data_IF_283738037327
#
_entry.id   IF_283738037327
#
_cell.length_a   1.000
_cell.length_b   1.000
_cell.length_c   1.000
_cell.angle_alpha   90.00
_cell.angle_beta   90.00
_cell.angle_gamma   90.00
#
_symmetry.space_group_name_H-M   'P 1'
#
loop_
_entity.id
_entity.type
_entity.pdbx_description
1 polymer ?
#
# COMPACT_ATOMS: atom_id res chain seq x y z
N UNK A 1 -1.98 -16.56 -3.09
CA UNK A 1 -1.85 -15.41 -2.03
C UNK A 1 -3.31 -14.97 -1.91
N UNK A 2 -3.81 -14.64 -0.94
CA UNK A 2 -5.09 -14.19 -0.76
C UNK A 2 -4.83 -13.44 0.48
N UNK A 3 -5.40 -11.84 0.04
CA UNK A 3 -5.31 -10.80 0.92
C UNK A 3 -6.93 -10.29 1.28
N UNK A 4 -7.29 -10.07 2.65
CA UNK A 4 -8.52 -9.72 3.19
C UNK A 4 -9.36 -8.60 1.75
N UNK A 5 -10.64 -7.73 2.32
CA UNK A 5 -11.54 -7.04 2.05
C UNK A 5 -10.75 -6.44 3.47
N UNK A 6 -9.94 -5.17 2.53
CA UNK A 6 -9.35 -4.13 3.78
C UNK A 6 -10.16 -2.82 3.95
N UNK A 7 -10.04 -2.06 5.02
CA UNK A 7 -10.85 -0.86 5.00
C UNK A 7 -9.46 0.17 5.06
N UNK A 8 -9.58 1.07 4.31
CA UNK A 8 -8.88 2.27 4.11
C UNK A 8 -9.98 3.42 4.39
N UNK A 9 -9.09 4.38 5.44
CA UNK A 9 -9.76 5.47 6.02
C UNK A 9 -9.10 6.60 5.79
N UNK A 10 -9.28 7.63 5.16
CA UNK A 10 -8.48 9.08 4.32
C UNK A 10 -9.51 10.13 5.33
N UNK A 11 -8.81 10.87 5.64
CA UNK A 11 -9.25 12.03 6.09
C UNK A 11 -8.22 13.38 5.96
N UNK A 12 -8.63 14.40 5.19
CA UNK A 12 -7.80 15.47 4.91
C UNK A 12 -8.42 16.66 5.76
N UNK A 13 -8.04 16.96 6.12
CA UNK A 13 -8.23 19.21 6.84
C UNK A 13 -7.05 20.07 6.22
N UNK A 14 -7.51 20.97 5.94
CA UNK A 14 -7.27 22.27 4.99
C UNK A 14 -7.55 23.49 6.03
N UNK A 15 -6.77 24.04 6.51
CA UNK A 15 -6.62 25.54 6.96
C UNK A 15 -6.15 26.58 5.90
N UNK A 16 -6.46 27.34 5.43
CA UNK A 16 -6.05 28.95 4.20
C UNK A 16 -6.09 30.36 5.26
N UNK A 17 -5.69 30.57 5.75
CA UNK A 17 -5.82 32.41 5.95
C UNK A 17 -5.02 33.60 4.97
N UNK A 18 -5.70 34.31 4.09
CA UNK A 18 -4.28 34.93 3.27
C UNK A 18 -4.99 36.68 3.58
N UNK A 19 -4.41 37.13 2.91
CA UNK A 19 -4.81 38.61 3.56
C UNK A 19 -3.63 39.28 2.29
N UNK A 20 -4.30 40.41 1.71
CA UNK A 20 -4.01 41.57 0.86
C UNK A 20 -3.88 43.11 1.32
N UNK A 21 -2.48 43.81 1.64
CA UNK A 21 -2.48 45.31 2.13
C UNK A 21 -1.83 45.68 1.31
N UNK A 22 -2.41 47.25 1.30
CA UNK A 22 -1.90 48.46 0.73
C UNK A 22 -0.95 49.55 1.46
N UNK A 23 0.11 49.72 1.30
CA UNK A 23 0.73 50.93 1.53
C UNK A 23 1.50 51.56 0.76
N UNK A 24 0.78 53.08 0.57
CA UNK A 24 1.11 53.75 -0.39
C UNK A 24 0.85 52.99 -1.51
N UNK A 25 2.37 52.94 -2.65
CA UNK A 25 1.73 52.27 -3.55
C UNK A 25 2.67 50.61 -3.52
N UNK A 26 2.86 50.66 -2.34
CA UNK A 26 3.21 49.02 -1.91
C UNK A 26 2.20 48.15 -1.76
N UNK A 27 2.13 46.95 -2.67
CA UNK A 27 1.03 45.87 -2.58
C UNK A 27 1.91 44.73 -1.90
N UNK A 28 1.23 44.16 -0.56
CA UNK A 28 1.55 43.23 -0.08
C UNK A 28 0.31 41.79 0.09
N UNK A 29 0.91 41.05 -0.45
CA UNK A 29 0.02 39.92 -0.39
C UNK A 29 0.75 38.64 0.29
N UNK A 30 -0.18 37.95 1.50
CA UNK A 30 0.47 37.38 1.97
C UNK A 30 -0.72 35.79 2.46
N UNK A 31 -0.50 34.66 2.65
CA UNK A 31 -1.05 33.52 2.70
C UNK A 31 -0.22 32.59 3.62
N UNK A 32 -0.97 32.17 4.97
CA UNK A 32 -0.64 31.00 5.52
C UNK A 32 -1.60 29.67 5.11
N UNK A 33 -0.94 28.67 5.62
CA UNK A 33 -1.71 27.22 5.55
C UNK A 33 -1.13 25.85 6.55
N UNK A 34 -2.10 25.35 6.54
CA UNK A 34 -2.27 24.30 7.58
C UNK A 34 -2.86 22.99 6.82
N UNK A 35 -2.76 21.62 6.73
CA UNK A 35 -3.25 21.33 5.97
C UNK A 35 -2.55 19.59 6.67
N UNK A 36 -3.48 18.64 7.46
CA UNK A 36 -3.44 17.54 8.27
C UNK A 36 -4.11 16.13 7.31
N UNK A 37 -2.95 15.21 6.90
CA UNK A 37 -3.77 14.11 6.41
C UNK A 37 -3.53 12.88 7.01
N UNK A 38 -5.02 12.22 6.98
CA UNK A 38 -4.62 11.12 8.29
C UNK A 38 -5.47 10.16 7.13
N UNK A 39 -4.55 8.98 7.33
CA UNK A 39 -4.75 7.43 6.44
C UNK A 39 -4.23 6.41 7.70
N UNK A 40 -5.46 5.51 7.84
CA UNK A 40 -5.95 4.11 8.79
C UNK A 40 -5.89 2.67 7.90
N UNK A 41 -4.95 1.85 7.86
CA UNK A 41 -5.35 0.74 7.20
C UNK A 41 -5.14 -0.70 8.08
N UNK A 42 -6.13 -0.14 9.31
CA UNK A 42 -6.49 -1.62 10.33
C UNK A 42 -6.83 -3.16 9.77
N UNK A 43 -5.94 -4.25 10.28
CA UNK A 43 -6.31 -5.19 9.78
C UNK A 43 -5.89 -5.75 8.30
N UNK A 44 -4.74 -5.36 7.97
CA UNK A 44 -4.20 -5.79 6.25
C UNK A 44 -3.95 -7.24 6.51
N UNK A 45 -4.88 -8.28 6.16
CA UNK A 45 -3.97 -9.64 6.52
C UNK A 45 -4.15 -10.13 5.35
N UNK A 46 -2.74 -11.32 5.24
CA UNK A 46 -2.32 -12.05 4.04
C UNK A 46 -2.37 -13.37 4.32
N UNK A 47 -2.42 -14.20 3.33
CA UNK A 47 -1.90 -15.61 3.73
C UNK A 47 -1.61 -16.52 2.02
N UNK A 48 -0.33 -16.97 2.47
CA UNK A 48 0.28 -17.30 0.99
C UNK A 48 0.13 -18.86 1.22
N UNK A 49 0.08 -19.64 0.21
CA UNK A 49 0.19 -21.36 0.18
C UNK A 49 1.36 -21.70 -0.67
N UNK A 50 1.97 -22.82 -0.30
CA UNK A 50 3.06 -23.54 -0.87
C UNK A 50 2.49 -25.29 -0.75
N UNK A 51 3.29 -25.57 -1.93
CA UNK A 51 3.19 -26.97 -2.23
C UNK A 51 4.13 -27.40 -2.51
N UNK A 52 5.09 -28.24 -1.45
CA UNK A 52 5.94 -29.12 -1.62
C UNK A 52 5.80 -30.29 -2.59
N UNK A 53 7.49 -30.62 -3.02
CA UNK A 53 7.63 -31.59 -3.39
C UNK A 53 6.56 -31.97 -5.35
N UNK A 54 6.63 -31.06 -5.46
CA UNK A 54 5.84 -30.98 -6.89
C UNK A 54 7.17 -31.65 -7.96
N UNK A 55 7.12 -32.83 -8.56
CA UNK A 55 8.09 -32.88 -9.94
C UNK A 55 8.26 -32.01 -10.98
N UNK A 56 8.81 -31.53 -11.35
CA UNK A 56 8.94 -30.81 -12.73
C UNK A 56 9.75 -31.03 -13.66
N UNK A 57 10.00 -32.22 -13.65
CA UNK A 57 11.14 -32.70 -14.93
C UNK A 57 10.43 -33.42 -16.15
N UNK A 58 8.98 -33.81 -16.65
CA UNK A 58 8.29 -33.57 -17.51
C UNK A 58 7.40 -32.60 -17.98
N UNK A 59 7.05 -31.56 -17.48
CA UNK A 59 6.15 -30.79 -17.07
C UNK A 59 6.63 -29.58 -18.19
N UNK A 60 7.79 -29.50 -18.56
CA UNK A 60 8.60 -28.25 -19.38
C UNK A 60 8.03 -28.26 -20.87
N UNK A 61 7.49 -27.99 -21.35
CA UNK A 61 7.05 -27.76 -23.16
C UNK A 61 7.68 -25.93 -23.66
N UNK A 62 8.27 -26.50 -24.98
CA UNK A 62 8.49 -25.42 -25.91
C UNK A 62 9.88 -24.61 -25.09
N UNK A 63 10.39 -25.30 -24.48
CA UNK A 63 11.53 -24.53 -23.53
C UNK A 63 12.46 -23.35 -24.36
N UNK A 64 12.73 -23.90 -25.99
CA UNK A 64 13.24 -23.54 -26.83
C UNK A 64 12.39 -22.10 -27.85
N UNK A 65 11.31 -21.83 -27.56
CA UNK A 65 10.16 -21.25 -28.08
C UNK A 65 10.03 -20.10 -27.89
N UNK A 66 9.10 -19.35 -28.02
CA UNK A 66 8.84 -17.87 -27.99
C UNK A 66 7.69 -17.62 -26.29
N UNK A 67 7.24 -18.74 -26.34
CA UNK A 67 6.44 -19.04 -25.34
C UNK A 67 6.66 -20.21 -24.16
N UNK A 68 8.02 -20.50 -23.74
CA UNK A 68 8.02 -21.56 -22.99
C UNK A 68 6.93 -21.45 -21.92
N UNK A 69 6.43 -23.15 -21.69
CA UNK A 69 5.87 -23.53 -20.30
C UNK A 69 5.97 -24.20 -19.43
N UNK A 70 5.56 -24.46 -18.53
CA UNK A 70 5.67 -25.86 -17.79
C UNK A 70 3.80 -26.45 -17.18
N UNK A 71 3.51 -27.24 -17.83
CA UNK A 71 2.47 -28.41 -17.23
C UNK A 71 3.04 -28.70 -15.92
N UNK A 72 2.26 -28.19 -14.75
CA UNK A 72 2.34 -28.98 -13.39
C UNK A 72 0.92 -29.23 -12.97
N UNK A 73 0.94 -30.71 -12.98
CA UNK A 73 -0.45 -31.36 -11.72
C UNK A 73 -0.50 -30.90 -10.86
N UNK A 74 -1.89 -30.67 -10.99
CA UNK A 74 -2.58 -29.64 -9.80
C UNK A 74 -2.91 -31.00 -8.86
N UNK A 75 -2.30 -30.57 -7.62
CA UNK A 75 -2.67 -31.65 -6.17
C UNK A 75 -3.94 -31.31 -5.82
N UNK A 76 -4.62 -32.47 -5.37
CA UNK A 76 -5.58 -32.13 -4.65
C UNK A 76 -5.44 -30.91 -3.33
N UNK A 77 -6.18 -30.35 -2.98
CA UNK A 77 -6.72 -29.25 -1.64
C UNK A 77 -6.39 -30.27 -0.57
N UNK A 78 -6.46 -31.46 -0.67
CA UNK A 78 -6.18 -32.41 0.52
C UNK A 78 -5.42 -33.17 0.75
N UNK A 79 -3.96 -32.74 0.06
CA UNK A 79 -2.79 -33.47 -0.40
C UNK A 79 -1.98 -32.74 0.68
N UNK A 80 -1.43 -33.47 1.11
CA UNK A 80 -0.52 -33.35 2.60
C UNK A 80 0.51 -32.11 1.90
N UNK A 81 0.90 -32.08 0.97
CA UNK A 81 2.43 -31.69 0.41
C UNK A 81 1.59 -29.94 0.39
N UNK A 82 -0.19 -29.15 0.59
CA UNK A 82 -0.29 -28.09 0.76
C UNK A 82 0.33 -27.48 2.31
N UNK A 83 0.65 -26.82 2.20
CA UNK A 83 1.13 -25.83 3.50
C UNK A 83 1.03 -24.26 3.53
N UNK A 84 0.80 -24.03 4.78
CA UNK A 84 0.77 -22.48 4.61
C UNK A 84 2.13 -21.85 4.73
N UNK A 85 2.60 -20.97 3.73
CA UNK A 85 4.11 -20.36 3.51
C UNK A 85 3.99 -19.20 4.46
N UNK A 86 2.51 -18.62 4.77
CA UNK A 86 2.79 -17.00 5.16
C UNK A 86 1.01 -16.67 5.78
N UNK A 87 1.33 -16.04 6.93
CA UNK A 87 0.08 -15.62 7.77
C UNK A 87 0.07 -14.51 8.53
N UNK A 88 0.00 -13.52 7.66
CA UNK A 88 0.20 -12.26 8.30
C UNK A 88 -0.74 -11.60 8.39
N UNK A 89 -0.74 -10.23 9.73
CA UNK A 89 -2.13 -9.11 9.93
C UNK A 89 -1.05 -8.13 10.20
N UNK A 90 -1.26 -6.75 9.78
CA UNK A 90 -0.25 -5.55 9.42
C UNK A 90 -1.86 -4.40 9.96
N UNK A 91 -1.89 -4.18 10.83
CA UNK A 91 -1.94 -2.41 11.22
C UNK A 91 -1.22 -1.30 10.56
N UNK A 92 -1.78 -0.57 10.14
CA UNK A 92 -1.12 0.95 9.67
C UNK A 92 -2.01 2.26 10.17
N UNK A 93 -1.18 3.01 10.44
CA UNK A 93 -1.07 4.97 10.70
C UNK A 93 -0.43 5.40 10.95
N UNK A 94 -1.05 6.37 9.53
CA UNK A 94 0.23 7.51 8.66
C UNK A 94 -0.38 9.06 9.20
N UNK A 95 0.31 10.09 9.77
CA UNK A 95 0.00 11.11 9.90
C UNK A 95 0.80 12.21 9.36
N UNK A 96 0.33 12.91 8.23
CA UNK A 96 1.02 14.33 7.47
C UNK A 96 0.44 15.48 8.36
N UNK A 97 1.16 16.60 8.33
CA UNK A 97 1.16 18.08 8.79
C UNK A 97 1.95 18.39 7.93
N UNK A 98 1.03 19.82 6.91
CA UNK A 98 1.89 20.85 6.09
C UNK A 98 1.75 22.15 6.79
N UNK A 99 2.91 22.69 6.85
CA UNK A 99 2.67 23.78 6.79
C UNK A 99 3.55 24.73 5.87
N UNK A 100 2.40 25.74 5.29
CA UNK A 100 2.87 26.81 4.34
C UNK A 100 2.40 27.92 4.54
N UNK A 101 3.61 29.02 4.18
CA UNK A 101 3.63 30.58 4.51
C UNK A 101 4.05 30.73 3.26
N UNK A 102 3.85 32.53 2.67
CA UNK A 102 3.60 32.94 1.33
C UNK A 102 3.49 34.47 1.70
N UNK A 103 4.71 35.35 1.51
CA UNK A 103 4.68 36.86 1.60
C UNK A 103 5.37 37.21 0.24
N UNK A 104 4.31 37.87 -0.63
CA UNK A 104 4.92 38.96 -2.00
C UNK A 104 5.02 40.38 -1.74
N UNK A 105 5.26 40.69 -1.94
CA UNK A 105 5.19 41.88 -2.36
C UNK A 105 5.85 42.82 -4.13
N UNK A 106 5.05 43.93 -4.39
CA UNK A 106 4.81 44.34 -5.83
C UNK A 106 4.95 45.73 -5.32
N UNK A 107 5.83 46.23 -6.05
CA UNK A 107 6.25 48.08 -6.24
C UNK A 107 5.94 48.45 -7.51
N UNK A 108 5.45 49.56 -7.87
CA UNK A 108 5.46 49.86 -9.24
C UNK A 108 6.16 50.93 -9.02
N UNK A 109 7.14 51.18 -10.17
CA UNK A 109 8.81 52.02 -10.09
C UNK A 109 8.11 53.04 -11.16
N UNK A 110 7.42 52.93 -11.95
CA UNK A 110 6.53 54.30 -12.80
C UNK A 110 5.35 54.26 -13.20
N UNK A 111 4.72 55.26 -13.30
CA UNK A 111 3.73 55.54 -14.11
C UNK A 111 3.78 55.64 -14.95
N UNK A 112 2.89 55.46 -16.20
CA UNK A 112 3.16 55.40 -17.83
C UNK A 112 2.32 54.66 -18.33
N UNK A 113 2.16 54.28 -19.77
CA UNK A 113 1.66 53.09 -20.69
C UNK A 113 2.57 52.11 -20.32
N UNK A 114 3.88 51.97 -20.04
CA UNK A 114 4.43 50.67 -20.06
C UNK A 114 4.69 50.57 -18.19
N UNK A 115 4.01 50.19 -17.51
CA UNK A 115 3.76 50.60 -15.67
C UNK A 115 5.35 49.50 -15.49
N UNK A 116 6.54 49.72 -15.03
CA UNK A 116 6.92 48.87 -14.37
C UNK A 116 7.01 48.34 -13.02
N UNK A 117 6.62 47.20 -12.81
CA UNK A 117 6.52 46.92 -11.53
C UNK A 117 7.90 45.85 -10.80
N UNK A 118 8.46 45.98 -9.29
CA UNK A 118 9.31 45.13 -8.81
C UNK A 118 8.28 44.22 -8.54
N UNK A 119 8.18 43.11 -8.82
CA UNK A 119 7.73 41.75 -7.58
C UNK A 119 8.65 40.86 -6.83
N UNK A 120 9.00 41.42 -5.80
CA UNK A 120 9.50 39.59 -4.47
C UNK A 120 8.83 38.97 -3.55
N UNK A 121 9.24 37.81 -2.85
CA UNK A 121 8.64 37.00 -1.88
C UNK A 121 9.49 35.98 -1.50
N UNK A 122 8.63 35.84 -0.43
CA UNK A 122 9.35 34.54 0.06
C UNK A 122 8.22 33.11 -0.12
N UNK A 123 8.47 31.80 -0.37
CA UNK A 123 7.47 31.22 0.45
C UNK A 123 8.19 29.90 0.99
N UNK A 124 7.73 29.60 2.08
CA UNK A 124 8.10 28.37 3.26
C UNK A 124 7.10 27.39 2.82
N UNK A 125 7.63 26.11 3.28
CA UNK A 125 6.82 25.16 3.25
C UNK A 125 7.99 24.14 4.15
N UNK A 126 7.09 23.60 4.96
CA UNK A 126 7.22 22.10 5.76
C UNK A 126 6.50 20.87 5.96
N UNK A 127 7.07 19.99 5.48
CA UNK A 127 6.05 18.91 6.16
C UNK A 127 7.03 17.53 6.50
N UNK A 128 5.96 17.46 7.86
CA UNK A 128 5.98 16.27 8.58
C UNK A 128 5.27 15.13 8.69
N UNK A 129 6.25 13.50 8.41
CA UNK A 129 5.15 12.73 8.01
C UNK A 129 5.26 11.28 9.04
N UNK A 130 4.39 11.08 9.77
CA UNK A 130 4.81 10.24 10.51
C UNK A 130 3.94 8.88 10.32
N UNK A 131 4.75 7.60 10.06
CA UNK A 131 4.35 6.68 10.05
C UNK A 131 4.40 5.29 10.99
N UNK A 132 3.32 4.51 11.41
CA UNK A 132 3.40 3.55 12.29
C UNK A 132 3.13 2.47 11.57
N UNK A 133 3.58 1.05 11.97
CA UNK A 133 3.58 0.11 11.28
C UNK A 133 3.17 -0.73 12.44
N UNK A 134 2.31 -1.95 12.66
CA UNK A 134 2.36 -2.89 13.72
C UNK A 134 2.14 -4.11 12.70
N UNK A 135 3.09 -4.87 12.34
CA UNK A 135 2.81 -6.39 11.60
C UNK A 135 3.52 -7.73 12.42
N UNK A 136 2.48 -8.44 11.65
CA UNK A 136 2.67 -9.70 12.93
C UNK A 136 2.61 -10.79 11.80
N UNK A 137 2.97 -11.92 12.55
CA UNK A 137 3.51 -12.80 11.84
C UNK A 137 2.59 -14.16 12.57
N UNK A 138 2.05 -15.43 12.16
CA UNK A 138 1.23 -16.16 12.88
C UNK A 138 1.71 -17.47 12.19
N UNK A 139 1.33 -18.36 13.30
CA UNK A 139 1.70 -19.88 12.60
C UNK A 139 0.63 -20.25 12.17
N UNK A 140 0.60 -21.38 11.33
CA UNK A 140 -0.45 -21.83 10.57
C UNK A 140 -1.47 -22.71 11.53
N UNK A 141 -1.43 -23.04 12.76
CA UNK A 141 -2.01 -23.67 13.46
C UNK A 141 -3.22 -23.07 14.02
N UNK A 142 -3.23 -21.47 14.17
CA UNK A 142 -3.97 -20.03 14.28
C UNK A 142 -5.57 -20.53 13.00
N UNK A 143 -4.81 -20.97 11.84
CA UNK A 143 -6.33 -20.94 10.91
C UNK A 143 -6.57 -22.34 11.13
N UNK A 144 -6.27 -23.62 11.64
CA UNK A 144 -6.80 -24.72 12.57
C UNK A 144 -7.56 -25.58 10.96
N UNK A 145 -8.54 -26.06 10.68
CA UNK A 145 -9.04 -26.81 9.50
C UNK A 145 -9.44 -25.87 8.61
N UNK A 146 -7.92 -24.73 7.74
CA UNK A 146 -7.99 -24.01 6.64
C UNK A 146 -8.70 -24.99 5.59
N UNK A 147 -8.38 -26.29 4.93
CA UNK A 147 -8.70 -26.76 4.13
C UNK A 147 -10.00 -26.68 3.54
N UNK A 148 -10.90 -26.46 4.73
CA UNK A 148 -12.35 -26.51 4.50
C UNK A 148 -12.78 -24.77 4.54
N UNK A 149 -12.21 -23.94 4.45
CA UNK A 149 -12.02 -22.67 3.89
C UNK A 149 -11.70 -22.22 2.59
N UNK A 150 -11.03 -23.23 1.92
CA UNK A 150 -10.17 -22.86 1.14
C UNK A 150 -10.86 -23.56 -0.28
N UNK A 151 -10.57 -23.23 -1.63
CA UNK A 151 -11.38 -23.95 -2.84
C UNK A 151 -9.94 -23.20 -3.84
N UNK A 152 -9.64 -24.42 -5.17
CA UNK A 152 -8.88 -24.02 -5.99
C UNK A 152 -9.84 -23.18 -6.84
N UNK A 153 -8.94 -22.04 -7.14
CA UNK A 153 -9.48 -21.49 -8.65
C UNK A 153 -8.74 -21.67 -9.56
N UNK A 154 -9.75 -22.35 -10.79
CA UNK A 154 -9.37 -22.44 -12.02
C UNK A 154 -9.36 -21.28 -12.59
N UNK A 155 -8.46 -20.45 -13.10
CA UNK A 155 -8.45 -19.40 -14.31
C UNK A 155 -8.25 -19.53 -15.89
N UNK A 156 -9.02 -20.43 -16.81
CA UNK A 156 -8.56 -20.79 -18.10
C UNK A 156 -8.42 -19.29 -18.40
N UNK A 157 -7.32 -19.82 -19.22
CA UNK A 157 -6.80 -18.45 -20.64
C UNK A 157 -6.11 -17.07 -19.35
N UNK A 158 -5.51 -17.37 -18.12
CA UNK A 158 -4.13 -16.39 -17.65
C UNK A 158 -3.61 -15.86 -18.55
N UNK A 159 -3.08 -16.65 -19.02
CA UNK A 159 -2.02 -16.01 -20.08
C UNK A 159 -2.09 -16.42 -21.89
N UNK A 160 -1.90 -15.78 -22.27
CA UNK A 160 -1.67 -15.59 -23.80
C UNK A 160 -1.68 -17.37 -24.79
N UNK A 161 -2.49 -17.51 -25.01
CA UNK A 161 -2.42 -18.98 -25.70
C UNK A 161 -2.56 -19.97 -24.18
N UNK A 162 -3.54 -19.62 -23.82
CA UNK A 162 -4.20 -20.69 -22.71
C UNK A 162 -3.31 -22.04 -21.92
N UNK A 163 -1.81 -21.51 -22.01
CA UNK A 163 -1.32 -22.78 -21.71
C UNK A 163 -0.55 -22.15 -20.17
N UNK A 164 -1.01 -21.27 -19.21
CA UNK A 164 -1.03 -21.36 -18.11
C UNK A 164 -2.30 -21.42 -17.39
N UNK A 165 -2.66 -21.97 -16.80
CA UNK A 165 -3.86 -22.60 -16.15
C UNK A 165 -3.68 -21.69 -14.62
N UNK A 166 -4.70 -20.60 -14.24
CA UNK A 166 -3.86 -20.47 -12.60
C UNK A 166 -5.23 -21.57 -11.71
N UNK A 167 -3.95 -22.76 -11.16
CA UNK A 167 -4.54 -23.49 -10.33
C UNK A 167 -4.02 -23.24 -8.95
N UNK A 168 -4.78 -22.51 -8.24
CA UNK A 168 -3.68 -21.87 -7.25
C UNK A 168 -5.18 -22.19 -5.76
N UNK A 169 -4.74 -22.78 -4.58
CA UNK A 169 -5.67 -22.47 -3.59
C UNK A 169 -6.06 -21.03 -3.12
N UNK A 170 -7.32 -20.83 -2.75
CA UNK A 170 -8.08 -19.72 -2.39
C UNK A 170 -8.71 -19.66 -1.44
N UNK A 171 -8.04 -19.32 -0.10
CA UNK A 171 -8.88 -18.50 0.91
C UNK A 171 -9.83 -17.92 0.80
N UNK A 172 -11.34 -17.79 1.44
CA UNK A 172 -12.42 -17.04 1.35
C UNK A 172 -12.08 -15.73 1.93
N UNK A 173 -11.80 -14.52 1.34
CA UNK A 173 -11.74 -13.57 2.29
C UNK A 173 -12.33 -12.97 3.40
N UNK A 174 -13.59 -13.38 3.48
CA UNK A 174 -14.70 -13.42 4.90
C UNK A 174 -14.15 -14.31 5.91
N UNK A 175 -13.46 -15.31 5.36
CA UNK A 175 -13.08 -16.06 6.67
C UNK A 175 -11.81 -15.89 7.02
N UNK A 176 -10.74 -15.37 6.26
CA UNK A 176 -9.89 -14.23 6.68
C UNK A 176 -9.68 -13.23 7.71
N UNK A 177 -10.62 -12.79 6.90
CA UNK A 177 -11.20 -11.32 7.48
C UNK A 177 -11.92 -11.68 8.98
N UNK A 178 -12.30 -12.71 9.38
CA UNK A 178 -13.15 -12.93 10.16
C UNK A 178 -12.42 -13.69 11.47
N UNK A 179 -10.88 -13.73 10.60
CA UNK A 179 -10.16 -14.39 12.47
C UNK A 179 -10.07 -12.92 13.46
N UNK A 180 -9.90 -13.94 14.62
CA UNK A 180 -9.42 -13.23 16.13
C UNK A 180 -8.08 -13.49 15.58
N UNK A 181 -6.67 -12.82 15.06
CA UNK A 181 -5.72 -12.26 14.93
C UNK A 181 -5.45 -11.86 16.63
N UNK A 182 -4.97 -12.42 17.52
CA UNK A 182 -4.52 -11.93 19.07
C UNK A 182 -3.28 -11.41 18.51
N UNK A 183 -2.66 -10.51 19.55
CA UNK A 183 -1.24 -10.14 19.42
C UNK A 183 -0.43 -10.90 19.90
N UNK A 184 -0.85 -11.55 20.92
CA UNK A 184 -0.78 -12.05 22.01
C UNK A 184 -0.11 -13.88 21.47
N UNK A 185 -0.32 -13.89 20.06
CA UNK A 185 0.52 -15.18 19.80
C UNK A 185 0.63 -15.39 18.34
N UNK A 186 0.74 -14.01 17.94
CA UNK A 186 1.36 -13.25 17.01
C UNK A 186 3.05 -12.65 17.11
N UNK A 187 3.86 -13.20 16.26
CA UNK A 187 5.63 -12.82 16.37
C UNK A 187 5.24 -11.56 15.90
N UNK A 188 5.80 -10.54 16.84
CA UNK A 188 6.07 -9.28 16.21
C UNK A 188 7.20 -9.03 15.13
N UNK A 189 7.34 -9.14 13.98
CA UNK A 189 8.45 -8.76 13.08
C UNK A 189 8.52 -6.84 12.86
N UNK A 190 9.51 -7.28 13.04
CA UNK A 190 10.49 -5.68 13.39
C UNK A 190 10.81 -5.19 11.78
N UNK A 191 10.85 -3.92 11.16
CA UNK A 191 10.99 -3.26 10.47
C UNK A 191 11.93 -3.72 9.28
N UNK A 192 12.91 -4.42 9.88
CA UNK A 192 14.57 -4.66 9.56
C UNK A 192 14.56 -5.81 8.65
N UNK A 193 13.59 -6.76 9.07
CA UNK A 193 13.35 -8.23 9.13
C UNK A 193 11.92 -8.02 7.95
N UNK A 194 11.44 -7.64 8.49
CA UNK A 194 9.84 -7.34 7.36
C UNK A 194 10.47 -6.72 5.91
N UNK A 195 11.73 -6.60 5.57
CA UNK A 195 12.39 -6.81 3.97
C UNK A 195 12.17 -5.62 3.41
N UNK A 196 10.54 -5.90 2.77
CA UNK A 196 10.02 -4.94 1.75
C UNK A 196 9.35 -3.97 2.49
N UNK A 197 9.22 -3.82 3.98
CA UNK A 197 8.30 -2.59 4.67
C UNK A 197 9.04 -1.11 4.86
N UNK A 198 10.12 -1.62 3.91
CA UNK A 198 11.27 -0.10 3.98
C UNK A 198 10.00 0.92 4.09
N UNK A 199 9.82 1.83 5.01
CA UNK A 199 9.50 3.01 4.75
C UNK A 199 10.89 4.01 3.85
N UNK A 200 10.82 3.66 2.44
CA UNK A 200 11.61 5.17 2.10
C UNK A 200 10.99 6.20 2.26
N UNK A 201 11.47 6.87 2.79
CA UNK A 201 11.55 8.08 3.59
C UNK A 201 11.80 9.53 2.43
#
# INVERSE_FOLDING_TARGET
DTKNARLERQQTMDFTLDGEHYIGNLKIDWAGSYSRATEERPNERYASFEYKGIDFGSGFKDVFGRQPYCTVPIPDLNDEGWEIDELTNQDEDIVENEYKARLNFELPLAKGLYGNKLKFGAKYTSKNKKRDISFYEYDEDLLGNWRSQTSLQIRDGFMPGENYPLHTPFIRKKFLGGIAFNKEYGEEVLEEEAGNYKVNE
#
